data_IF_418334690826
#
_entry.id   IF_418334690826
#
_cell.length_a   1.000
_cell.length_b   1.000
_cell.length_c   1.000
_cell.angle_alpha   90.00
_cell.angle_beta   90.00
_cell.angle_gamma   90.00
#
_symmetry.space_group_name_H-M   'P 1'
#
loop_
_entity.id
_entity.type
_entity.pdbx_description
1 polymer ?
#
# COMPACT_ATOMS: atom_id res chain seq x y z
N UNK A 1 -1.76 19.73 0.44
CA UNK A 1 -1.23 18.77 1.61
C UNK A 1 -0.08 19.07 1.78
N UNK A 2 -0.01 18.65 3.43
CA UNK A 2 1.22 19.47 4.38
C UNK A 2 1.93 17.98 4.48
N UNK A 3 3.63 17.76 4.48
CA UNK A 3 4.14 16.90 5.11
C UNK A 3 3.29 15.87 6.05
N UNK A 4 3.11 15.94 7.36
CA UNK A 4 2.38 15.19 8.46
C UNK A 4 1.42 14.92 7.82
N UNK A 5 0.30 15.50 6.87
CA UNK A 5 -0.84 15.28 6.79
C UNK A 5 -0.38 13.71 5.28
N UNK A 6 0.27 14.00 4.83
CA UNK A 6 0.45 13.00 3.55
C UNK A 6 1.09 11.63 4.58
N UNK A 7 1.64 11.83 5.61
CA UNK A 7 2.43 10.84 6.20
C UNK A 7 0.90 10.19 6.76
N UNK A 8 0.41 10.72 7.52
CA UNK A 8 -0.89 9.82 8.28
C UNK A 8 -1.66 9.63 7.09
N UNK A 9 -2.20 9.95 6.37
CA UNK A 9 -2.70 9.26 5.03
C UNK A 9 -1.65 8.01 4.63
N UNK A 10 -0.63 7.75 4.37
CA UNK A 10 0.11 6.94 3.74
C UNK A 10 0.00 5.78 5.10
N UNK A 11 0.10 6.61 5.76
CA UNK A 11 0.36 5.10 7.47
C UNK A 11 -1.35 4.59 7.59
N UNK A 12 -1.99 5.49 7.35
CA UNK A 12 -3.84 4.67 7.83
C UNK A 12 -4.45 3.88 6.87
N UNK A 13 -3.43 4.22 5.18
CA UNK A 13 -3.63 3.30 3.87
C UNK A 13 -3.46 2.34 4.39
N UNK A 14 -1.78 1.91 4.76
CA UNK A 14 -1.12 0.95 4.56
C UNK A 14 -1.66 -0.33 5.88
N UNK A 15 -2.01 0.31 7.14
CA UNK A 15 -2.45 -0.16 8.39
C UNK A 15 -3.95 -0.83 8.14
N UNK A 16 -4.87 0.22 7.44
CA UNK A 16 -5.51 -0.51 7.11
C UNK A 16 -5.61 -1.44 6.05
N UNK A 17 -4.84 -1.30 4.59
CA UNK A 17 -4.55 -2.53 3.76
C UNK A 17 -4.24 -3.75 4.40
N UNK A 18 -2.88 -3.39 5.73
CA UNK A 18 -2.66 -5.08 6.24
C UNK A 18 -3.69 -5.57 7.13
N UNK A 19 -4.84 -4.71 7.61
CA UNK A 19 -5.76 -5.14 8.44
C UNK A 19 -6.98 -6.08 7.45
N UNK A 20 -7.01 -5.21 6.40
CA UNK A 20 -8.01 -5.93 5.48
C UNK A 20 -7.62 -7.03 4.67
N UNK A 21 -6.51 -7.25 3.94
CA UNK A 21 -5.93 -8.27 3.72
C UNK A 21 -5.82 -9.34 4.78
N UNK A 22 -5.90 -9.18 5.94
CA UNK A 22 -5.57 -10.39 6.96
C UNK A 22 -6.98 -10.63 7.47
N UNK A 23 -7.41 -10.04 7.54
CA UNK A 23 -9.98 -9.80 7.71
C UNK A 23 -10.23 -10.42 6.32
N UNK A 24 -9.99 -10.16 5.33
CA UNK A 24 -10.25 -10.94 4.24
C UNK A 24 -10.25 -12.26 3.80
N UNK A 25 -8.79 -12.74 3.65
CA UNK A 25 -8.28 -14.00 3.68
C UNK A 25 -8.99 -14.53 4.72
N UNK A 26 -8.36 -14.16 5.88
CA UNK A 26 -8.60 -15.13 7.25
C UNK A 26 -10.27 -15.35 7.26
N UNK A 27 -10.68 -14.27 7.65
CA UNK A 27 -12.83 -14.77 7.94
C UNK A 27 -13.62 -14.25 7.14
N UNK A 28 -13.48 -13.70 6.26
CA UNK A 28 -14.79 -13.36 5.31
C UNK A 28 -14.70 -14.33 4.20
N UNK A 29 -13.49 -14.23 3.52
CA UNK A 29 -13.20 -15.51 2.08
C UNK A 29 -12.23 -16.03 2.00
N UNK A 30 -12.41 -17.18 3.04
CA UNK A 30 -11.01 -18.19 2.90
C UNK A 30 -11.02 -18.73 1.31
N UNK A 31 -9.92 -18.86 0.56
CA UNK A 31 -10.00 -19.36 -0.36
C UNK A 31 -9.72 -20.60 -0.47
N UNK A 32 -10.86 -21.26 -1.14
CA UNK A 32 -11.53 -22.68 -0.50
C UNK A 32 -10.19 -23.89 -1.18
N UNK A 33 -9.27 -23.50 -2.24
CA UNK A 33 -8.07 -24.52 -2.96
C UNK A 33 -6.84 -23.99 -2.30
N UNK A 34 -6.38 -23.17 -1.83
CA UNK A 34 -5.23 -22.37 -1.19
C UNK A 34 -5.09 -22.20 0.32
N UNK A 35 -6.15 -21.64 0.59
CA UNK A 35 -6.29 -21.88 2.37
C UNK A 35 -6.10 -20.64 2.94
N UNK A 36 -6.74 -20.07 3.75
CA UNK A 36 -6.48 -18.75 4.23
C UNK A 36 -5.15 -18.62 4.57
N UNK A 37 -4.42 -19.39 5.53
CA UNK A 37 -2.72 -19.71 6.26
C UNK A 37 -1.55 -19.29 4.64
N UNK A 38 -2.12 -19.68 3.66
CA UNK A 38 -0.89 -19.67 2.44
C UNK A 38 -1.29 -18.12 1.69
N UNK A 39 -2.68 -17.53 1.46
CA UNK A 39 -2.87 -16.52 0.95
C UNK A 39 -2.58 -15.19 1.67
N UNK A 40 -2.56 -15.78 3.31
CA UNK A 40 -1.85 -14.51 4.42
C UNK A 40 -0.29 -14.56 4.30
N UNK A 41 0.42 -15.94 3.84
CA UNK A 41 1.68 -16.11 4.06
C UNK A 41 2.47 -15.29 2.63
N UNK A 42 1.38 -15.21 1.71
CA UNK A 42 1.69 -15.13 0.31
C UNK A 42 1.63 -13.30 0.29
N UNK A 43 0.65 -12.66 1.26
CA UNK A 43 0.36 -11.26 1.12
C UNK A 43 0.88 -10.32 1.71
N UNK A 44 0.98 -10.73 3.58
CA UNK A 44 1.38 -9.79 4.12
C UNK A 44 3.21 -9.93 4.10
N UNK A 45 3.89 -10.32 4.05
CA UNK A 45 5.48 -10.80 3.75
C UNK A 45 5.62 -8.95 3.06
N UNK A 46 4.87 -8.97 1.94
CA UNK A 46 5.51 -7.79 1.11
C UNK A 46 4.91 -6.55 1.85
N UNK A 47 3.83 -6.12 2.12
CA UNK A 47 3.55 -5.54 3.31
C UNK A 47 4.18 -5.09 4.15
N UNK A 48 4.83 -6.25 4.99
CA UNK A 48 5.66 -5.83 6.13
C UNK A 48 7.34 -5.23 5.67
N UNK A 49 7.82 -5.73 4.75
CA UNK A 49 9.02 -5.16 4.24
C UNK A 49 9.33 -3.37 4.21
N UNK A 50 8.24 -2.90 4.02
CA UNK A 50 8.54 -1.40 4.06
C UNK A 50 8.12 -0.82 4.92
N UNK A 51 7.47 -1.63 6.38
CA UNK A 51 6.66 -0.83 7.65
C UNK A 51 7.58 -0.42 8.40
N UNK A 52 8.89 -0.86 8.75
CA UNK A 52 9.90 0.25 9.45
C UNK A 52 10.58 1.30 8.26
N UNK A 53 10.80 1.46 7.52
CA UNK A 53 10.93 2.57 6.57
C UNK A 53 10.10 3.92 6.73
N UNK A 54 8.71 3.17 6.59
CA UNK A 54 7.41 4.35 6.44
C UNK A 54 7.04 4.82 7.71
N UNK A 55 7.15 3.66 8.91
CA UNK A 55 6.99 4.78 10.31
C UNK A 55 8.17 5.11 10.81
N UNK A 56 9.56 4.97 9.97
CA UNK A 56 10.65 6.23 10.48
C UNK A 56 10.61 7.34 9.29
N UNK A 57 9.74 7.33 8.14
CA UNK A 57 9.37 8.39 7.75
C UNK A 57 10.30 8.42 6.60
N UNK A 58 11.06 7.42 6.31
CA UNK A 58 11.96 8.21 5.07
C UNK A 58 11.25 7.67 3.49
N UNK A 59 11.44 8.69 2.53
CA UNK A 59 10.98 9.45 1.82
C UNK A 59 11.37 8.17 0.98
N UNK A 60 12.69 7.71 0.92
CA UNK A 60 12.98 6.49 -0.28
C UNK A 60 11.80 5.20 0.03
N UNK A 61 11.70 4.97 1.22
CA UNK A 61 10.58 3.94 1.51
C UNK A 61 9.49 4.32 0.95
N UNK A 62 8.92 5.37 0.78
CA UNK A 62 7.37 6.06 0.90
C UNK A 62 7.58 5.41 -0.91
N UNK A 63 8.99 6.17 -1.46
CA UNK A 63 8.90 5.77 -3.13
C UNK A 63 8.47 4.67 -3.50
N UNK A 64 9.23 3.69 -2.98
CA UNK A 64 9.51 2.48 -3.12
C UNK A 64 8.25 1.94 -2.69
N UNK A 65 7.40 1.94 -1.51
CA UNK A 65 6.37 1.69 -1.15
C UNK A 65 5.22 1.10 -2.03
N UNK A 66 5.34 2.22 -3.07
CA UNK A 66 4.07 2.81 -4.05
C UNK A 66 4.59 1.21 -5.16
N UNK A 67 5.51 0.70 -5.23
CA UNK A 67 5.90 -0.37 -6.21
C UNK A 67 4.93 -1.61 -5.66
N UNK A 68 5.26 -1.87 -4.19
CA UNK A 68 4.85 -2.70 -3.89
C UNK A 68 3.15 -2.96 -3.16
N UNK A 69 2.80 -1.93 -3.30
CA UNK A 69 1.30 -2.51 -3.56
C UNK A 69 0.65 -2.15 -5.46
N UNK A 70 1.49 -1.87 -6.41
CA UNK A 70 0.72 -2.23 -7.67
C UNK A 70 -0.04 -3.93 -7.47
N UNK A 71 0.29 -5.33 -6.88
CA UNK A 71 -0.30 -6.31 -6.91
C UNK A 71 -1.70 -6.38 -6.62
N UNK A 72 -1.58 -5.33 -5.42
CA UNK A 72 -3.01 -5.21 -4.77
C UNK A 72 -4.02 -4.70 -5.33
N UNK A 73 -3.31 -3.18 -6.25
CA UNK A 73 -4.37 -2.76 -7.00
C UNK A 73 -4.93 -3.44 -8.18
N UNK A 74 -4.10 -4.51 -8.90
CA UNK A 74 -4.04 -5.74 -9.85
C UNK A 74 -5.58 -6.71 -9.38
N UNK A 75 -5.20 -6.94 -7.81
CA UNK A 75 -5.67 -8.09 -7.17
C UNK A 75 -7.45 -7.58 -7.48
N UNK A 76 -7.28 -6.19 -6.89
CA UNK A 76 -8.36 -5.54 -6.66
C UNK A 76 -9.48 -5.28 -7.89
N UNK A 77 -8.71 -4.67 -8.63
CA UNK A 77 -8.92 -4.59 -10.11
C UNK A 77 -9.34 -6.02 -11.27
N UNK A 78 -8.89 -7.07 -11.08
CA UNK A 78 -9.66 -8.04 -11.40
C UNK A 78 -10.36 -8.55 -10.80
N UNK A 79 -10.35 -8.70 -9.47
CA UNK A 79 -11.90 -9.39 -8.71
C UNK A 79 -13.07 -8.24 -9.36
N UNK A 80 -13.24 -6.91 -9.51
CA UNK A 80 -14.36 -6.09 -10.29
C UNK A 80 -14.66 -6.40 -11.76
N UNK A 81 -13.82 -6.66 -11.85
CA UNK A 81 -14.18 -6.87 -13.44
C UNK A 81 -14.62 -8.47 -13.54
N UNK A 82 -14.18 -9.96 -12.84
CA UNK A 82 -14.80 -10.80 -13.02
C UNK A 82 -15.45 -11.51 -12.16
N UNK A 83 -15.46 -11.44 -10.82
CA UNK A 83 -16.47 -11.93 -9.57
C UNK A 83 -17.29 -10.26 -9.81
N UNK A 84 -18.46 -10.87 -9.64
CA UNK A 84 -20.15 -10.04 -8.95
C UNK A 84 -20.19 -9.93 -7.46
N UNK A 85 -20.05 -11.32 -6.45
CA UNK A 85 -20.06 -11.18 -5.27
C UNK A 85 -19.09 -10.47 -3.90
N UNK A 86 -17.69 -10.78 -4.77
CA UNK A 86 -16.59 -10.01 -3.75
C UNK A 86 -16.59 -8.30 -4.36
N UNK A 87 -16.93 -8.24 -5.12
CA UNK A 87 -17.00 -6.82 -5.79
C UNK A 87 -16.56 -5.63 -4.92
N UNK A 88 -17.40 -5.92 -3.28
CA UNK A 88 -17.34 -4.67 -2.60
C UNK A 88 -16.00 -5.15 -1.37
N UNK A 89 -15.45 -5.73 -1.28
CA UNK A 89 -14.13 -6.28 -0.46
C UNK A 89 -13.48 -5.75 -1.16
N UNK A 90 -13.27 -5.78 -3.26
CA UNK A 90 -12.32 -5.17 -3.49
C UNK A 90 -12.54 -3.66 -3.84
N UNK A 91 -13.54 -3.28 -3.74
CA UNK A 91 -13.26 -1.68 -3.26
C UNK A 91 -12.68 -1.11 -2.26
N UNK A 92 -13.02 -1.60 -1.18
CA UNK A 92 -12.52 -1.30 -0.12
C UNK A 92 -10.85 -1.84 -0.23
N UNK A 93 -10.55 -2.87 -0.81
CA UNK A 93 -8.94 -2.98 -1.03
C UNK A 93 -8.45 -1.64 -1.57
N UNK A 94 -8.91 -1.60 -2.75
CA UNK A 94 -8.91 -0.54 -4.12
C UNK A 94 -8.34 0.32 -3.73
N UNK A 95 -9.40 1.01 -2.15
CA UNK A 95 -9.77 2.21 -1.47
C UNK A 95 -8.40 2.64 -0.63
N UNK A 96 -8.17 1.48 0.34
CA UNK A 96 -7.00 1.58 1.06
C UNK A 96 -5.47 1.92 0.42
N UNK A 97 -5.61 0.83 -0.90
CA UNK A 97 -4.58 0.87 -1.78
C UNK A 97 -4.29 2.26 -2.31
N UNK A 98 -5.14 2.91 -2.66
CA UNK A 98 -5.11 4.19 -3.44
C UNK A 98 -5.01 5.15 -1.89
N UNK A 99 -5.38 5.42 -0.93
CA UNK A 99 -5.01 6.12 0.07
C UNK A 99 -3.57 5.80 0.72
N UNK A 100 -2.94 5.16 0.63
CA UNK A 100 -1.48 4.62 0.70
C UNK A 100 -0.63 5.20 -0.84
N UNK A 101 -1.18 4.76 -1.72
CA UNK A 101 -0.26 5.34 -2.91
C UNK A 101 -0.46 6.62 -2.99
N UNK A 102 -1.37 7.46 -2.38
CA UNK A 102 -1.90 8.89 -3.05
C UNK A 102 -0.90 9.68 -1.35
N UNK A 103 -0.76 8.89 -0.36
CA UNK A 103 -0.65 9.56 0.97
C UNK A 103 1.52 9.31 1.01
N UNK A 104 1.63 8.26 0.09
CA UNK A 104 3.37 7.96 -0.30
C UNK A 104 3.82 8.79 -1.10
N UNK A 105 2.44 8.94 -2.26
CA UNK A 105 3.46 9.76 -3.43
C UNK A 105 3.48 11.35 -2.43
N UNK A 106 2.63 12.01 -2.24
CA UNK A 106 3.01 13.34 -2.27
C UNK A 106 4.03 13.10 -0.46
N UNK A 107 4.08 12.41 0.30
CA UNK A 107 5.16 12.43 1.34
C UNK A 107 6.56 12.40 0.54
N UNK A 108 6.98 11.43 -0.47
CA UNK A 108 8.11 11.06 -0.85
C UNK A 108 8.58 12.40 -1.64
N UNK A 109 7.07 13.22 -1.96
CA UNK A 109 7.64 14.59 -2.84
C UNK A 109 7.94 15.61 -1.90
N UNK A 110 6.81 16.30 -1.08
CA UNK A 110 6.91 16.64 0.30
C UNK A 110 8.61 16.80 0.29
N UNK A 111 8.64 15.55 1.09
CA UNK A 111 10.18 15.37 2.52
C UNK A 111 11.19 15.22 1.19
N UNK A 112 11.38 14.93 0.05
CA UNK A 112 11.82 15.02 -0.93
C UNK A 112 12.88 16.51 -1.33
N UNK A 113 11.74 17.33 -1.49
CA UNK A 113 11.91 19.09 -1.55
C UNK A 113 12.48 19.70 -0.53
N UNK A 114 11.85 18.84 1.09
CA UNK A 114 12.26 19.60 2.59
C UNK A 114 13.75 19.01 2.04
N UNK A 115 14.40 17.80 2.38
CA UNK A 115 15.41 17.46 2.29
C UNK A 115 16.52 17.69 1.54
N UNK A 116 16.05 19.02 0.48
CA UNK A 116 17.19 19.37 -0.44
C UNK A 116 17.74 18.28 -2.04
N UNK A 117 17.10 17.05 -1.68
CA UNK A 117 17.27 16.45 -2.69
C UNK A 117 17.30 16.75 -4.28
N UNK A 118 17.20 17.85 -4.38
CA UNK A 118 17.06 18.60 -5.77
C UNK A 118 18.15 17.79 -6.53
N UNK A 119 17.95 17.26 -7.69
CA UNK A 119 19.13 16.81 -8.12
C UNK A 119 20.10 17.54 -8.49
N UNK A 120 21.25 16.60 -7.93
CA UNK A 120 22.32 17.71 -7.40
C UNK A 120 22.89 17.39 -9.20
N UNK A 121 22.84 18.65 -9.97
CA UNK A 121 23.34 18.84 -11.63
C UNK A 121 24.78 18.16 -11.60
N UNK A 122 24.85 16.91 -11.84
CA UNK A 122 26.06 16.59 -12.29
C UNK A 122 27.37 17.58 -12.64
N UNK A 123 27.80 17.91 -12.26
CA UNK A 123 28.81 18.72 -12.97
C UNK A 123 29.73 18.24 -13.56
N UNK A 124 29.55 18.24 -15.23
CA UNK A 124 29.90 17.97 -15.92
C UNK A 124 30.80 18.88 -16.40
#
# INVERSE_FOLDING_TARGET
MTTPLARRLALAGYFGLILWVALWHGLISPHPELGAGFMLMMWLPWLFIPMAGMVRGNPYTHAWAIFLIMPYFLHALTLLWVDEGERWLALVELGFASLMFVGSSYYAKLRGRELGLSIRKKKG
#
